data_IF_516423638266
#
_entry.id   IF_516423638266
#
_cell.length_a   1.000
_cell.length_b   1.000
_cell.length_c   1.000
_cell.angle_alpha   90.00
_cell.angle_beta   90.00
_cell.angle_gamma   90.00
#
_symmetry.space_group_name_H-M   'P 1'
#
loop_
_entity.id
_entity.type
_entity.pdbx_description
1 polymer ?
#
# COMPACT_ATOMS: atom_id res chain seq x y z
N UNK A 1 -2.53 -5.54 5.74
CA UNK A 1 -2.52 -7.00 4.70
C UNK A 1 -2.44 -6.83 3.68
N UNK A 2 -1.07 -7.28 3.00
CA UNK A 2 -0.61 -7.33 1.83
C UNK A 2 -0.95 -8.29 1.27
N UNK A 3 -1.44 -7.88 -0.22
CA UNK A 3 -1.73 -9.24 -1.47
C UNK A 3 -1.19 -9.08 -2.57
N UNK A 4 -0.26 -9.34 -3.35
CA UNK A 4 0.26 -9.62 -4.55
C UNK A 4 -0.35 -10.83 -5.64
N UNK A 5 -0.96 -9.85 -6.49
CA UNK A 5 -2.09 -10.58 -7.42
C UNK A 5 -0.71 -11.21 -8.60
N UNK A 6 -1.64 -11.85 -9.87
CA UNK A 6 -0.83 -12.51 -10.78
C UNK A 6 -0.20 -11.31 -11.82
N UNK A 7 -1.28 -10.47 -11.87
CA UNK A 7 -1.17 -9.42 -12.90
C UNK A 7 -0.36 -7.88 -12.60
N UNK A 8 0.71 -8.28 -11.18
CA UNK A 8 1.73 -7.20 -10.66
C UNK A 8 1.05 -6.13 -10.27
N UNK A 9 0.08 -6.39 -9.56
CA UNK A 9 -0.39 -5.75 -8.62
C UNK A 9 -0.29 -5.62 -7.08
N UNK A 10 0.06 -5.31 -6.53
CA UNK A 10 -0.13 -4.77 -4.82
C UNK A 10 -1.22 -4.35 -3.88
N UNK A 11 -2.10 -4.88 -3.60
CA UNK A 11 -3.33 -4.32 -2.87
C UNK A 11 -2.56 -4.45 -1.44
N UNK A 12 -3.05 -2.99 -1.03
CA UNK A 12 -2.87 -3.03 0.36
C UNK A 12 -4.07 -2.78 1.21
N UNK A 13 -4.69 -3.66 2.35
CA UNK A 13 -5.61 -4.13 3.02
C UNK A 13 -5.41 -3.18 4.93
N UNK A 14 -5.94 -1.75 5.19
CA UNK A 14 -6.14 -1.17 6.44
C UNK A 14 -7.19 -1.54 6.94
N UNK A 15 -7.35 -2.43 8.57
CA UNK A 15 -8.45 -1.63 9.17
C UNK A 15 -7.91 -1.31 9.87
N UNK A 16 -9.34 0.46 9.65
CA UNK A 16 -9.00 1.27 10.86
C UNK A 16 -10.47 2.21 10.83
N UNK A 17 -11.64 1.44 11.57
CA UNK A 17 -13.15 2.16 11.18
C UNK A 17 -13.00 3.70 11.51
N UNK A 18 -12.54 4.10 12.31
CA UNK A 18 -12.33 5.13 13.56
C UNK A 18 -11.70 6.50 12.65
N UNK A 19 -11.36 6.22 11.74
CA UNK A 19 -10.01 7.14 11.20
C UNK A 19 -10.78 8.22 9.61
N UNK A 20 -10.56 9.46 9.56
CA UNK A 20 -11.30 10.21 8.84
C UNK A 20 -10.26 9.92 6.96
N UNK A 21 -8.97 9.89 7.12
CA UNK A 21 -8.14 9.43 5.90
C UNK A 21 -7.12 8.52 6.22
N UNK A 22 -7.02 7.93 5.53
CA UNK A 22 -5.28 6.91 5.60
C UNK A 22 -4.69 6.98 4.07
N UNK A 23 -3.25 7.21 3.97
CA UNK A 23 -2.20 7.35 3.24
C UNK A 23 -1.86 5.90 2.96
N UNK A 24 -0.87 5.55 2.13
CA UNK A 24 0.33 4.72 2.03
C UNK A 24 1.69 5.50 2.35
N UNK A 25 2.88 4.94 2.95
CA UNK A 25 4.13 5.98 2.70
C UNK A 25 5.48 5.00 2.79
N UNK A 26 5.96 5.21 1.70
CA UNK A 26 7.53 4.01 1.77
C UNK A 26 8.19 4.40 0.75
N UNK A 27 8.81 3.49 0.43
CA UNK A 27 10.11 3.76 -0.40
C UNK A 27 9.98 3.90 -1.88
N UNK A 28 8.40 3.51 -2.21
CA UNK A 28 8.33 3.82 -3.51
C UNK A 28 7.09 5.43 -3.64
N UNK A 29 7.05 5.71 -3.39
CA UNK A 29 6.77 7.43 -2.68
C UNK A 29 7.36 8.29 -2.35
N UNK A 30 8.91 8.21 -2.05
CA UNK A 30 9.84 8.96 -0.73
C UNK A 30 8.99 9.38 0.44
N UNK A 31 8.26 8.41 1.10
CA UNK A 31 7.69 8.36 2.49
C UNK A 31 7.27 9.57 2.75
N UNK A 32 6.27 10.23 1.57
CA UNK A 32 5.47 11.12 1.40
C UNK A 32 3.97 10.75 2.21
N UNK A 33 4.00 11.50 2.97
CA UNK A 33 2.10 10.90 3.90
C UNK A 33 0.91 11.50 3.30
N UNK A 34 1.19 12.18 2.30
CA UNK A 34 -0.23 13.13 1.25
C UNK A 34 -0.25 12.45 -0.52
N UNK A 35 0.88 11.73 -0.65
CA UNK A 35 0.38 11.19 -2.14
C UNK A 35 -0.26 9.95 -2.47
N UNK A 36 0.14 9.18 -1.37
CA UNK A 36 -1.21 7.48 -2.10
C UNK A 36 -2.26 7.56 -1.04
N UNK A 37 -3.42 8.08 -0.77
CA UNK A 37 -4.50 8.24 -0.37
C UNK A 37 -5.02 7.26 -0.45
N UNK A 38 -5.48 5.84 0.22
CA UNK A 38 -6.46 4.74 0.41
C UNK A 38 -7.80 5.16 0.47
N UNK A 39 -8.68 3.99 -0.47
CA UNK A 39 -10.01 4.40 -0.25
C UNK A 39 -10.65 3.80 0.82
N UNK A 40 -11.81 4.23 1.17
CA UNK A 40 -12.28 3.72 2.22
C UNK A 40 -13.55 2.54 1.68
N UNK A 41 -13.30 1.07 2.19
CA UNK A 41 -13.95 -0.16 2.13
C UNK A 41 -15.24 -0.47 2.97
N UNK A 42 -15.82 -1.47 3.19
CA UNK A 42 -16.61 -2.18 3.82
C UNK A 42 -16.10 -2.07 5.36
N UNK A 43 -17.03 -2.47 6.26
CA UNK A 43 -17.16 -2.39 7.65
C UNK A 43 -15.18 -1.91 8.28
N UNK A 44 -15.09 -1.00 7.67
CA UNK A 44 -13.55 -0.38 8.43
C UNK A 44 -12.36 -0.47 7.88
N UNK A 45 -12.31 -1.07 6.66
CA UNK A 45 -11.48 -1.27 5.98
C UNK A 45 -10.79 -0.84 5.09
N UNK A 46 -9.72 0.12 4.62
CA UNK A 46 -9.39 0.75 3.32
C UNK A 46 -8.34 -0.07 2.55
N UNK A 47 -8.75 0.46 1.38
CA UNK A 47 -8.07 -0.48 0.35
C UNK A 47 -6.97 0.52 -0.42
N UNK A 48 -6.05 0.15 -1.11
CA UNK A 48 -5.45 0.61 -2.03
C UNK A 48 -4.30 -0.01 -2.95
N UNK A 49 -4.37 -0.37 -4.48
CA UNK A 49 -4.00 -1.13 -5.42
C UNK A 49 -2.69 -0.25 -5.86
N UNK A 50 -1.90 -0.65 -6.09
CA UNK A 50 -0.19 0.15 -7.06
C UNK A 50 0.22 -1.14 -7.87
N UNK A 51 0.70 -1.05 -9.09
CA UNK A 51 1.83 -1.79 -9.44
C UNK A 51 3.19 -1.56 -9.06
N UNK A 52 4.25 -1.86 -8.51
CA UNK A 52 5.40 -1.68 -8.16
C UNK A 52 6.36 -2.60 -8.53
N UNK A 53 7.71 -2.24 -9.31
CA UNK A 53 8.35 -3.35 -9.54
C UNK A 53 9.05 -4.53 -8.76
N UNK A 54 9.15 -5.71 -9.41
CA UNK A 54 9.92 -6.75 -8.10
C UNK A 54 11.11 -6.01 -7.60
N UNK A 55 11.32 -6.56 -6.39
CA UNK A 55 12.05 -5.62 -5.00
C UNK A 55 11.70 -5.83 -4.08
N UNK A 56 12.37 -5.56 -3.13
CA UNK A 56 12.05 -5.29 -1.60
C UNK A 56 11.58 -3.79 -1.22
N UNK A 57 10.87 -3.49 -0.33
CA UNK A 57 10.50 -2.22 -0.05
C UNK A 57 10.07 -2.17 0.98
N UNK A 58 10.10 -1.13 1.66
CA UNK A 58 9.78 -0.64 3.39
C UNK A 58 8.66 0.42 2.98
N UNK A 59 7.23 0.21 4.04
CA UNK A 59 6.17 1.21 4.22
C UNK A 59 5.70 0.81 5.32
N UNK A 60 4.91 2.24 5.22
CA UNK A 60 3.87 2.14 6.91
C UNK A 60 2.56 3.12 6.26
N UNK A 61 1.25 2.54 7.13
CA UNK A 61 0.30 3.22 6.85
C UNK A 61 -0.13 4.26 7.37
N UNK A 62 -0.31 5.84 7.22
CA UNK A 62 -0.87 6.76 7.67
C UNK A 62 -1.83 7.50 8.10
N UNK A 63 -2.65 7.07 9.01
CA UNK A 63 -4.34 7.38 9.58
C UNK A 63 -4.07 8.45 10.50
N UNK A 64 -4.59 9.44 10.01
CA UNK A 64 -5.30 10.52 10.49
C UNK A 64 -4.15 11.09 11.10
N UNK A 65 -2.83 10.97 10.38
CA UNK A 65 -1.42 11.84 11.32
C UNK A 65 -0.82 10.40 12.09
N UNK A 66 -1.08 9.64 12.48
CA UNK A 66 -0.74 8.61 12.97
C UNK A 66 0.16 7.70 11.88
N UNK A 67 1.03 7.02 12.12
CA UNK A 67 2.12 6.25 11.87
C UNK A 67 1.69 4.25 12.51
N UNK A 68 1.43 3.53 11.39
CA UNK A 68 1.47 2.35 11.79
C UNK A 68 1.91 1.07 10.68
N UNK A 69 2.26 0.29 11.55
CA UNK A 69 3.05 -0.74 11.38
C UNK A 69 2.14 -1.92 10.59
N UNK A 70 2.44 -2.28 9.52
CA UNK A 70 1.59 -3.43 9.12
C UNK A 70 2.52 -5.06 10.13
N UNK A 71 2.08 -5.61 10.86
CA UNK A 71 2.70 -6.72 11.31
C UNK A 71 2.08 -8.13 10.79
N UNK A 72 1.37 -7.82 10.13
CA UNK A 72 1.03 -9.24 8.95
C UNK A 72 1.34 -9.03 7.53
N UNK A 73 2.67 -8.57 7.38
CA UNK A 73 3.39 -7.86 6.19
C UNK A 73 4.15 -9.58 5.75
N UNK A 74 5.11 -9.25 5.04
CA UNK A 74 5.98 -9.72 4.50
C UNK A 74 7.27 -10.03 5.79
N UNK A 75 7.34 -8.96 6.14
CA UNK A 75 8.38 -8.70 7.40
C UNK A 75 8.63 -7.47 8.28
N UNK A 76 8.93 -7.05 8.98
CA UNK A 76 9.36 -5.78 10.44
C UNK A 76 10.88 -5.41 9.99
N UNK A 77 11.16 -4.62 10.04
CA UNK A 77 12.10 -4.06 9.93
C UNK A 77 13.01 -2.71 10.87
N UNK A 78 14.21 -2.29 11.68
CA UNK A 78 13.68 -0.73 12.23
C UNK A 78 13.86 -0.20 10.69
N UNK A 79 13.50 1.21 11.34
CA UNK A 79 12.70 2.49 10.66
C UNK A 79 13.18 3.55 10.87
N UNK A 80 13.21 4.77 10.41
CA UNK A 80 13.37 6.13 11.17
C UNK A 80 12.13 6.48 12.05
N UNK A 81 11.09 5.78 12.07
CA UNK A 81 9.55 5.71 13.13
C UNK A 81 9.31 4.98 13.76
N UNK A 82 10.20 4.03 14.36
CA UNK A 82 9.91 2.81 14.43
C UNK A 82 9.91 1.73 13.76
N UNK A 83 9.16 0.38 13.92
CA UNK A 83 9.12 -0.59 12.93
C UNK A 83 8.80 -0.28 11.58
N UNK A 84 9.47 -0.68 10.37
CA UNK A 84 8.67 -0.53 9.24
C UNK A 84 8.18 -1.64 8.76
N UNK A 85 7.50 -2.01 7.96
CA UNK A 85 6.52 -2.97 7.11
C UNK A 85 7.58 -3.46 6.13
N UNK A 86 7.72 -4.57 5.23
CA UNK A 86 8.75 -4.75 4.56
C UNK A 86 7.52 -5.75 3.46
N UNK A 87 7.61 -5.13 2.43
CA UNK A 87 7.31 -6.08 1.31
C UNK A 87 8.26 -6.63 0.39
N UNK A 88 7.65 -7.64 -0.14
CA UNK A 88 8.88 -8.53 -1.32
C UNK A 88 7.36 -8.62 -2.48
N UNK A 89 7.86 -7.69 -3.93
CA UNK A 89 7.67 -8.06 -4.86
C UNK A 89 8.32 -8.85 -5.69
N UNK A 90 7.70 -9.80 -6.34
CA UNK A 90 8.58 -11.63 -6.35
C UNK A 90 8.53 -11.17 -8.31
N UNK A 91 9.82 -11.43 -8.49
CA UNK A 91 10.34 -11.41 -10.11
C UNK A 91 9.09 -11.49 -10.97
N UNK A 92 8.31 -13.02 -10.69
CA UNK A 92 7.69 -12.93 -12.05
C UNK A 92 6.19 -11.85 -12.13
N UNK A 93 5.93 -11.11 -11.38
CA UNK A 93 5.31 -9.98 -11.25
C UNK A 93 5.39 -9.37 -12.07
N UNK A 94 6.11 -8.81 -12.71
CA UNK A 94 6.92 -8.53 -14.20
C UNK A 94 6.49 -9.52 -15.16
N UNK A 95 5.33 -9.26 -15.29
CA UNK A 95 4.70 -9.58 -16.87
C UNK A 95 4.09 -8.72 -17.78
N UNK A 96 4.58 -7.32 -17.99
CA UNK A 96 3.76 -6.54 -18.93
C UNK A 96 4.67 -5.13 -19.43
N UNK A 97 5.16 -5.36 -20.53
CA UNK A 97 5.10 -4.00 -21.52
C UNK A 97 4.22 -3.16 -21.19
N UNK A 98 4.36 -1.96 -20.93
CA UNK A 98 3.60 -0.56 -21.04
C UNK A 98 3.40 0.22 -19.87
N UNK A 99 3.92 1.27 -19.70
CA UNK A 99 3.21 2.36 -19.09
C UNK A 99 2.20 2.01 -18.52
N UNK A 100 2.32 3.24 -16.53
CA UNK A 100 0.97 2.99 -15.88
C UNK A 100 0.67 4.04 -16.73
N UNK A 101 -0.90 3.81 -16.83
CA UNK A 101 -2.32 4.59 -16.86
C UNK A 101 -3.05 4.29 -15.61
N UNK A 102 -3.23 5.06 -15.11
CA UNK A 102 -4.34 5.67 -14.39
C UNK A 102 -5.79 5.49 -14.55
N UNK A 103 -6.19 4.12 -14.25
CA UNK A 103 -8.03 4.06 -14.44
C UNK A 103 -8.18 4.88 -13.68
N UNK A 104 -9.56 5.13 -13.86
CA UNK A 104 -10.27 5.95 -13.23
C UNK A 104 -11.24 4.62 -12.19
N UNK A 105 -11.96 5.33 -11.30
CA UNK A 105 -12.78 4.48 -10.32
C UNK A 105 -13.84 4.66 -10.55
N UNK A 106 -14.88 3.63 -10.94
CA UNK A 106 -16.34 3.41 -11.60
C UNK A 106 -17.22 3.77 -10.19
N UNK A 107 -17.65 5.17 -10.29
CA UNK A 107 -19.09 5.05 -9.54
C UNK A 107 -20.38 4.21 -9.98
N UNK A 108 -20.99 3.08 -9.55
CA UNK A 108 -21.85 2.93 -8.99
C UNK A 108 -23.17 3.81 -9.53
N UNK A 109 -24.01 3.36 -10.26
CA UNK A 109 -25.48 4.21 -10.58
C UNK A 109 -26.41 4.37 -9.45
#
# INVERSE_FOLDING_TARGET
MVETSKDGYIEFRFFRPNVAKVFLAGDFNDWRTDHLQMVRQDNGYWGLKLRLPAGGYKFRYVADGAWYTDYAAFGIEPGRFGMDSVLQVPEWAIQIDEKPAAHPAVAAA
#
